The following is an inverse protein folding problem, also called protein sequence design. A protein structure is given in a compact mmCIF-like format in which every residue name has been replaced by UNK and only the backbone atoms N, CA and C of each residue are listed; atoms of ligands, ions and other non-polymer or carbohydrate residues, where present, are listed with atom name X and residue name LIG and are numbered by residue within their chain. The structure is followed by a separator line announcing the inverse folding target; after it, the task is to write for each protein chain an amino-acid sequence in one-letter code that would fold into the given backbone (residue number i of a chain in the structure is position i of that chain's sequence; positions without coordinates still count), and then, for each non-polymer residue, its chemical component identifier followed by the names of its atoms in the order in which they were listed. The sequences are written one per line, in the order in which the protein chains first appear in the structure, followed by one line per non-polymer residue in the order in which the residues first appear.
data_IF_218177046406
#
_entry.id   IF_218177046406
#
_cell.length_a   1.000
_cell.length_b   1.000
_cell.length_c   1.000
_cell.angle_alpha   90.00
_cell.angle_beta   90.00
_cell.angle_gamma   90.00
#
_symmetry.space_group_name_H-M   'P 1'
#
loop_
_entity.id
_entity.type
_entity.pdbx_description
1 polymer ?
#
# COMPACT_ATOMS: atom_id res chain seq x y z
N UNK A 1 16.88 -35.71 8.67
CA UNK A 1 15.68 -36.05 7.37
C UNK A 1 14.67 -34.40 7.79
N UNK A 2 14.72 -34.55 8.39
CA UNK A 2 13.71 -32.89 9.35
C UNK A 2 14.31 -31.83 8.59
N UNK A 3 15.67 -31.92 8.93
CA UNK A 3 16.26 -30.06 8.06
C UNK A 3 15.89 -30.12 6.43
N UNK A 4 15.62 -30.56 5.98
CA UNK A 4 14.92 -30.29 4.44
C UNK A 4 13.76 -30.34 4.36
N UNK A 5 12.92 -30.87 5.96
CA UNK A 5 11.18 -30.27 4.74
C UNK A 5 11.29 -29.23 5.52
N UNK A 6 12.00 -28.42 6.43
CA UNK A 6 11.46 -26.94 7.09
C UNK A 6 12.08 -26.15 5.96
N UNK A 7 13.04 -26.07 5.26
CA UNK A 7 13.23 -25.68 4.03
C UNK A 7 12.54 -25.29 3.46
N UNK A 8 11.85 -26.51 2.62
CA UNK A 8 10.92 -27.20 1.34
C UNK A 8 9.69 -25.56 1.63
N UNK A 9 8.97 -25.99 3.26
CA UNK A 9 8.01 -25.25 3.77
C UNK A 9 7.94 -23.69 3.74
N UNK A 10 9.30 -23.24 3.66
CA UNK A 10 9.83 -21.69 3.59
C UNK A 10 9.70 -21.84 2.99
N UNK A 11 10.37 -22.13 1.67
CA UNK A 11 10.21 -21.33 0.18
C UNK A 11 9.02 -21.79 -0.35
N UNK A 12 8.06 -22.70 0.50
CA UNK A 12 6.58 -22.68 -0.61
C UNK A 12 6.15 -21.12 0.15
N UNK A 13 5.80 -20.91 1.41
CA UNK A 13 5.65 -19.64 1.90
C UNK A 13 6.33 -18.52 1.22
N UNK A 14 7.33 -18.28 0.78
CA UNK A 14 7.91 -17.09 0.69
C UNK A 14 6.93 -16.86 -1.31
N UNK A 15 7.21 -18.08 -1.96
CA UNK A 15 6.29 -17.88 -3.22
C UNK A 15 5.07 -18.04 -3.61
N UNK A 16 4.50 -18.39 -2.38
CA UNK A 16 2.99 -17.95 -2.01
C UNK A 16 2.32 -16.16 -1.95
N UNK A 17 3.66 -15.82 -1.02
CA UNK A 17 3.59 -14.28 -0.61
C UNK A 17 3.54 -13.43 -2.12
N UNK A 18 4.05 -13.75 -3.06
CA UNK A 18 4.75 -12.76 -3.95
C UNK A 18 3.49 -13.47 -5.01
N UNK A 19 2.63 -14.53 -5.36
CA UNK A 19 1.01 -15.09 -6.04
C UNK A 19 0.49 -14.21 -5.54
N UNK A 20 -0.21 -13.77 -4.04
CA UNK A 20 -1.06 -13.34 -3.48
C UNK A 20 -0.76 -11.58 -3.98
N UNK A 21 0.25 -10.93 -4.17
CA UNK A 21 0.85 -9.63 -4.06
C UNK A 21 0.55 -9.37 -5.88
N UNK A 22 0.64 -10.30 -6.73
CA UNK A 22 0.17 -10.13 -8.06
C UNK A 22 -1.30 -10.67 -8.59
N UNK A 23 -2.07 -11.17 -7.88
CA UNK A 23 -3.88 -11.97 -8.05
C UNK A 23 -4.14 -10.32 -6.96
N UNK A 24 -3.73 -10.17 -5.89
CA UNK A 24 -5.07 -8.82 -5.60
C UNK A 24 -4.30 -7.71 -6.02
N UNK A 25 -3.63 -7.34 -6.96
CA UNK A 25 -3.42 -6.46 -7.67
C UNK A 25 -2.32 -4.90 -7.06
N UNK A 26 -2.00 -5.50 -6.13
CA UNK A 26 -0.86 -4.40 -5.89
C UNK A 26 -0.05 -4.21 -6.83
N UNK A 27 0.59 -2.91 -7.13
CA UNK A 27 2.04 -2.65 -7.66
C UNK A 27 2.83 -3.06 -7.37
N UNK A 28 3.96 -3.40 -8.22
CA UNK A 28 5.24 -4.19 -7.67
C UNK A 28 5.76 -3.09 -6.77
N UNK A 29 6.06 -3.49 -5.74
CA UNK A 29 7.04 -2.69 -4.62
C UNK A 29 7.85 -2.41 -4.77
N UNK A 30 8.47 -1.21 -5.30
CA UNK A 30 9.79 -0.08 -5.54
C UNK A 30 9.97 1.05 -3.94
N UNK A 31 11.27 0.74 -4.18
CA UNK A 31 11.65 1.43 -2.83
C UNK A 31 10.85 3.25 -3.46
N UNK A 32 10.76 3.65 -4.31
CA UNK A 32 9.89 4.93 -4.89
C UNK A 32 8.40 4.83 -4.45
N UNK A 33 7.82 3.70 -4.60
CA UNK A 33 6.43 3.72 -4.17
C UNK A 33 6.32 4.02 -2.89
N UNK A 34 7.20 2.83 -2.27
CA UNK A 34 7.41 2.82 -0.85
C UNK A 34 7.41 3.89 -0.04
N UNK A 35 8.57 4.81 -0.15
CA UNK A 35 8.23 6.42 -0.10
C UNK A 35 7.04 7.28 -0.36
N UNK A 36 6.86 7.29 -1.52
CA UNK A 36 5.90 7.93 -2.24
C UNK A 36 4.63 7.83 -0.71
N UNK A 37 3.95 6.24 -0.76
CA UNK A 37 3.07 5.64 0.10
C UNK A 37 3.30 6.40 1.55
N UNK A 38 4.62 6.56 1.92
CA UNK A 38 4.67 6.71 3.40
C UNK A 38 4.67 8.78 3.43
N UNK A 39 4.73 9.41 1.97
CA UNK A 39 4.75 10.41 2.33
C UNK A 39 3.29 11.21 1.79
N UNK A 40 2.55 10.73 1.36
CA UNK A 40 1.01 10.52 0.77
C UNK A 40 0.45 9.79 2.11
N UNK A 41 0.71 8.78 2.97
CA UNK A 41 0.12 8.34 4.55
C UNK A 41 0.48 9.79 5.13
N UNK A 42 1.74 10.24 5.57
CA UNK A 42 1.56 11.23 6.44
C UNK A 42 0.70 12.95 5.98
N UNK A 43 0.63 13.57 4.81
CA UNK A 43 -0.04 13.97 4.09
C UNK A 43 -1.52 13.89 4.72
N UNK A 44 -2.03 12.55 4.50
CA UNK A 44 -3.12 12.72 4.65
C UNK A 44 -3.62 12.50 6.17
N UNK A 45 -2.65 12.40 7.44
CA UNK A 45 -2.83 11.82 8.47
C UNK A 45 -2.58 13.51 9.11
N UNK A 46 -2.07 14.18 8.63
CA UNK A 46 -2.32 15.69 8.40
C UNK A 46 -3.31 16.33 8.38
N UNK A 47 -3.64 16.24 7.17
CA UNK A 47 -5.47 16.84 6.66
C UNK A 47 -6.66 16.41 7.58
N UNK A 48 -6.51 15.14 8.42
CA UNK A 48 -7.08 14.90 9.49
C UNK A 48 -6.88 15.01 10.88
N UNK A 49 -5.51 15.55 11.01
CA UNK A 49 -5.57 15.40 12.37
C UNK A 49 -6.19 17.14 12.74
N UNK A 50 -6.04 17.59 12.18
CA UNK A 50 -7.01 19.31 11.95
C UNK A 50 -8.35 19.44 12.46
N UNK A 51 -8.80 18.22 11.49
CA UNK A 51 -10.29 18.13 11.58
C UNK A 51 -11.41 17.74 12.69
N UNK A 52 -12.10 18.44 13.06
CA UNK A 52 -12.93 18.36 14.27
C UNK A 52 -14.13 17.57 14.22
N UNK A 53 -14.05 16.85 12.65
CA UNK A 53 -15.51 16.02 12.25
C UNK A 53 -15.48 14.58 12.93
N UNK A 54 -16.57 14.35 12.85
CA UNK A 54 -16.56 12.90 13.28
C UNK A 54 -16.00 11.97 12.71
N UNK A 55 -15.60 10.50 13.41
CA UNK A 55 -14.45 9.71 12.87
C UNK A 55 -15.12 9.23 11.49
N UNK A 56 -16.45 8.85 11.15
CA UNK A 56 -16.27 8.48 9.61
C UNK A 56 -15.84 9.89 8.73
N UNK A 57 -16.29 10.86 8.97
CA UNK A 57 -16.28 12.22 8.27
C UNK A 57 -14.76 11.95 8.16
N UNK A 58 -13.63 11.93 9.44
CA UNK A 58 -12.07 11.75 9.33
C UNK A 58 -11.83 10.51 8.36
N UNK A 59 -12.00 9.40 8.50
CA UNK A 59 -11.83 8.22 7.61
C UNK A 59 -11.77 8.66 5.89
N UNK A 60 -13.20 9.15 5.69
CA UNK A 60 -13.25 9.65 3.99
C UNK A 60 -12.60 10.27 4.02
N UNK A 61 -12.30 11.24 5.04
CA UNK A 61 -11.16 12.66 4.36
C UNK A 61 -9.58 11.92 4.38
N UNK A 62 -9.06 11.42 5.22
CA UNK A 62 -8.28 10.63 5.25
C UNK A 62 -8.01 10.04 3.81
N UNK A 63 -9.06 8.73 3.48
CA UNK A 63 -8.98 8.01 2.20
C UNK A 63 -8.89 9.17 0.82
N UNK A 64 -9.56 10.31 0.99
CA UNK A 64 -9.48 11.18 -0.62
C UNK A 64 -8.20 12.04 -0.24
N UNK A 65 -7.41 12.07 0.48
CA UNK A 65 -6.07 12.81 0.71
C UNK A 65 -5.39 12.09 -0.21
N UNK A 66 -5.43 10.65 0.79
CA UNK A 66 -4.52 9.57 0.14
C UNK A 66 -4.77 9.50 -1.00
N UNK A 67 -5.53 9.09 -1.42
CA UNK A 67 -5.47 8.99 -3.07
C UNK A 67 -5.38 10.21 -3.61
N UNK A 68 -5.84 11.18 -3.55
CA UNK A 68 -5.32 12.34 -4.34
C UNK A 68 -3.78 12.72 -4.23
N UNK A 69 -3.14 12.36 -3.33
CA UNK A 69 -1.92 12.54 -3.19
C UNK A 69 -1.00 11.27 -4.13
N UNK A 70 -1.70 10.30 -4.33
CA UNK A 70 -1.23 8.70 -4.67
C UNK A 70 -1.72 9.47 -6.38
N UNK A 71 -2.50 10.15 -6.65
CA UNK A 71 -2.65 10.71 -7.84
C UNK A 71 -1.85 11.44 -8.48
N UNK A 72 -1.81 12.67 -7.75
CA UNK A 72 -0.54 13.53 -7.95
C UNK A 72 0.85 12.95 -8.41
N UNK A 73 0.71 11.23 -7.59
CA UNK A 73 2.40 11.09 -7.98
C UNK A 73 1.91 9.45 -9.40
N UNK A 74 1.38 10.39 -9.78
CA UNK A 74 0.61 9.20 -11.27
C UNK A 74 0.42 7.75 -10.73
N UNK A 75 0.24 7.40 -9.30
CA UNK A 75 -0.42 6.30 -9.12
C UNK A 75 -1.87 6.01 -8.53
N UNK A 76 -2.55 5.17 -8.62
CA UNK A 76 -4.12 4.63 -8.42
C UNK A 76 -3.58 4.49 -6.76
N UNK A 77 -4.73 4.39 -6.05
CA UNK A 77 -4.75 4.06 -4.79
C UNK A 77 -4.27 2.66 -4.30
N UNK A 78 -3.70 2.01 -4.95
CA UNK A 78 -2.93 0.34 -4.78
C UNK A 78 -1.78 0.87 -5.24
N UNK A 79 -1.27 2.06 -5.24
CA UNK A 79 0.16 1.94 -6.02
C UNK A 79 0.60 1.45 -7.69
N UNK A 80 -0.71 1.52 -8.43
CA UNK A 80 -0.28 1.38 -9.64
C UNK A 80 -0.30 2.57 -10.35
N UNK A 81 0.57 2.72 -11.49
CA UNK A 81 0.82 3.63 -12.16
C UNK A 81 -0.45 4.29 -13.46
N UNK A 82 -1.08 4.88 -13.34
CA UNK A 82 -2.54 5.53 -14.11
C UNK A 82 -1.35 5.48 -15.29
N UNK A 83 -1.89 4.55 -16.11
CA UNK A 83 -1.57 5.08 -17.39
C UNK A 83 -2.02 6.39 -18.20
N UNK A 84 -1.21 7.10 -18.59
CA UNK A 84 -1.40 8.44 -18.74
C UNK A 84 -2.80 8.58 -20.49
#
# INVERSE_FOLDING_TARGET
MVKVFLCLVLMIGLASCSTIKERFGTAVETPQLNADRGHCRDVSEKAVAESTKNIIKKSDEKRNAYKACMKSKGYDRHGRPIAK
#
